data_IF_894197301511
#
_entry.id   IF_894197301511
#
_cell.length_a   1.000
_cell.length_b   1.000
_cell.length_c   1.000
_cell.angle_alpha   90.00
_cell.angle_beta   90.00
_cell.angle_gamma   90.00
#
_symmetry.space_group_name_H-M   'P 1'
#
loop_
_entity.id
_entity.type
_entity.pdbx_description
1 polymer ?
#
# COMPACT_ATOMS: atom_id res chain seq x y z
N UNK A 1 -36.89 -1.54 -19.87
CA UNK A 1 -36.83 -0.49 -18.85
C UNK A 1 -35.73 -0.70 -17.93
N UNK A 2 -35.78 -1.56 -17.09
CA UNK A 2 -34.87 -1.83 -16.05
C UNK A 2 -33.47 -2.12 -16.48
N UNK A 3 -32.70 -2.56 -17.52
CA UNK A 3 -31.46 -2.66 -17.93
C UNK A 3 -30.65 -0.91 -18.53
N UNK A 4 -31.48 -0.16 -18.73
CA UNK A 4 -30.85 0.84 -19.06
C UNK A 4 -31.15 2.12 -17.45
N UNK A 5 -31.75 1.29 -16.85
CA UNK A 5 -31.61 1.87 -15.42
C UNK A 5 -29.97 0.96 -14.72
N UNK A 6 -30.00 0.24 -14.84
CA UNK A 6 -29.05 -0.68 -14.70
C UNK A 6 -27.37 0.27 -15.35
N UNK A 7 -27.30 0.09 -16.58
CA UNK A 7 -26.19 0.90 -17.43
C UNK A 7 -26.34 2.24 -16.93
N UNK A 8 -27.31 2.88 -16.70
CA UNK A 8 -26.96 4.54 -16.43
C UNK A 8 -26.26 4.22 -15.00
N UNK A 9 -26.78 3.73 -13.74
CA UNK A 9 -26.22 3.69 -12.70
C UNK A 9 -24.65 3.18 -12.65
N UNK A 10 -24.24 1.82 -13.51
CA UNK A 10 -23.06 1.39 -13.71
C UNK A 10 -22.00 3.00 -13.89
N UNK A 11 -22.87 3.35 -14.94
CA UNK A 11 -22.03 4.12 -16.02
C UNK A 11 -21.55 6.01 -14.99
N UNK A 12 -22.91 6.21 -14.16
CA UNK A 12 -22.86 6.97 -12.97
C UNK A 12 -21.42 6.43 -12.05
N UNK A 13 -21.63 5.58 -11.60
CA UNK A 13 -20.62 4.92 -10.38
C UNK A 13 -19.09 4.90 -11.18
N UNK A 14 -18.75 4.60 -12.67
CA UNK A 14 -17.85 4.48 -13.14
C UNK A 14 -17.18 6.11 -13.26
N UNK A 15 -18.23 7.02 -13.42
CA UNK A 15 -17.73 8.31 -13.46
C UNK A 15 -17.65 9.12 -12.35
N UNK A 16 -17.78 8.96 -11.22
CA UNK A 16 -17.48 8.83 -9.98
C UNK A 16 -16.12 8.81 -9.70
N UNK A 17 -16.16 7.56 -9.92
CA UNK A 17 -14.90 6.62 -9.57
C UNK A 17 -13.76 7.09 -10.04
N UNK A 18 -14.12 7.36 -11.46
CA UNK A 18 -12.71 8.29 -12.62
C UNK A 18 -12.43 9.80 -11.74
N UNK A 19 -13.58 10.29 -11.47
CA UNK A 19 -13.45 11.88 -10.42
C UNK A 19 -13.24 12.05 -9.82
N UNK A 20 -13.16 10.78 -8.52
CA UNK A 20 -12.13 10.81 -7.56
C UNK A 20 -11.07 9.89 -7.47
N UNK A 21 -10.77 9.22 -8.75
CA UNK A 21 -9.07 8.86 -8.84
C UNK A 21 -8.17 9.73 -8.96
N UNK A 22 -8.81 11.15 -10.31
CA UNK A 22 -8.19 12.11 -10.87
C UNK A 22 -8.11 12.85 -10.00
N UNK A 23 -8.73 13.08 -8.09
CA UNK A 23 -8.49 14.01 -7.79
C UNK A 23 -8.18 13.67 -6.64
N UNK A 24 -7.90 12.55 -5.91
CA UNK A 24 -6.90 11.89 -5.29
C UNK A 24 -5.44 12.17 -5.58
N UNK A 25 -5.05 11.39 -6.85
CA UNK A 25 -3.57 11.48 -8.15
C UNK A 25 -3.51 13.27 -8.48
N UNK A 26 -4.26 13.96 -8.15
CA UNK A 26 -3.89 15.38 -8.17
C UNK A 26 -3.25 15.96 -7.18
N UNK A 27 -4.33 16.08 -5.88
CA UNK A 27 -3.71 16.07 -4.34
C UNK A 27 -2.66 15.29 -4.01
N UNK A 28 -2.28 14.23 -4.25
CA UNK A 28 -1.00 13.02 -3.84
C UNK A 28 0.27 14.16 -4.76
N UNK A 29 0.10 14.36 -6.10
CA UNK A 29 0.98 15.16 -7.04
C UNK A 29 1.12 16.32 -6.16
N UNK A 30 -0.02 17.05 -5.78
CA UNK A 30 0.46 18.68 -5.56
C UNK A 30 0.88 18.29 -4.00
N UNK A 31 1.10 17.78 -3.24
CA UNK A 31 1.65 17.64 -1.90
C UNK A 31 3.43 17.09 -2.08
N UNK A 32 3.53 16.01 -2.92
CA UNK A 32 4.79 15.69 -3.54
C UNK A 32 5.29 17.19 -4.04
N UNK A 33 4.83 17.93 -5.06
CA UNK A 33 5.41 19.04 -5.63
C UNK A 33 5.27 20.54 -4.45
N UNK A 34 4.87 20.41 -3.79
CA UNK A 34 4.77 21.23 -2.42
C UNK A 34 5.85 20.95 -1.77
N UNK A 35 6.48 19.57 -1.54
CA UNK A 35 7.46 19.01 -0.68
C UNK A 35 9.09 19.68 -1.14
N UNK A 36 9.52 20.13 0.31
CA UNK A 36 10.48 20.86 0.42
C UNK A 36 12.24 20.00 -0.20
N UNK A 37 11.76 18.59 -0.23
CA UNK A 37 12.37 18.01 -0.90
C UNK A 37 12.23 17.63 -2.73
N UNK A 38 13.65 18.43 -2.60
CA UNK A 38 13.53 18.04 -4.72
C UNK A 38 13.87 16.33 -5.14
N UNK A 39 12.60 16.56 -6.09
CA UNK A 39 12.87 14.84 -6.82
C UNK A 39 14.22 14.63 -7.57
N UNK A 40 15.04 14.98 -7.76
CA UNK A 40 15.75 15.36 -8.50
C UNK A 40 17.13 15.02 -7.88
N UNK A 41 17.12 15.64 -6.43
CA UNK A 41 18.29 15.32 -5.41
C UNK A 41 18.18 13.98 -5.14
N UNK A 42 16.99 13.50 -4.30
CA UNK A 42 16.42 12.13 -4.30
C UNK A 42 16.96 11.30 -5.28
N UNK A 43 17.10 11.51 -6.33
CA UNK A 43 17.17 10.93 -7.66
C UNK A 43 18.57 10.51 -7.55
N UNK A 44 19.35 11.68 -7.25
CA UNK A 44 21.11 11.29 -7.64
C UNK A 44 21.39 11.16 -6.09
N UNK A 45 21.01 11.37 -5.10
CA UNK A 45 21.42 10.41 -3.89
C UNK A 45 21.13 9.16 -3.58
N UNK A 46 20.17 8.78 -4.35
CA UNK A 46 19.94 7.34 -4.60
C UNK A 46 19.39 6.38 -3.13
N UNK A 47 19.71 5.37 -2.85
CA UNK A 47 18.92 4.50 -1.94
C UNK A 47 19.73 4.81 -0.82
N UNK A 48 20.80 5.41 -0.84
CA UNK A 48 22.35 5.55 0.70
C UNK A 48 21.67 6.72 0.96
N UNK A 49 20.87 7.52 0.27
CA UNK A 49 20.62 9.18 0.75
C UNK A 49 21.76 9.78 1.17
N UNK A 50 23.03 9.56 0.02
CA UNK A 50 24.17 10.06 0.62
C UNK A 50 24.43 11.90 -0.36
N UNK A 51 23.75 12.81 0.42
CA UNK A 51 23.04 13.73 -0.12
C UNK A 51 24.35 15.13 0.12
N UNK A 52 25.63 14.74 0.48
CA UNK A 52 26.97 15.24 0.99
C UNK A 52 27.71 16.17 0.21
N UNK A 53 27.36 15.76 -0.99
CA UNK A 53 28.53 16.12 -2.46
C UNK A 53 27.60 16.12 -3.47
N UNK A 54 26.62 16.45 -3.66
CA UNK A 54 25.87 17.14 -5.40
C UNK A 54 25.92 18.05 -5.49
N UNK A 55 26.41 18.72 -6.84
CA UNK A 55 26.65 19.75 -7.21
C UNK A 55 25.51 20.16 -7.58
N UNK A 56 24.99 21.73 -7.48
CA UNK A 56 23.63 22.36 -7.54
C UNK A 56 23.90 22.36 -9.41
N UNK A 57 24.56 21.99 -9.78
CA UNK A 57 24.66 21.75 -11.60
C UNK A 57 23.99 20.77 -11.47
N UNK A 58 24.66 19.45 -11.37
CA UNK A 58 24.15 18.21 -11.06
C UNK A 58 22.69 18.17 -11.44
N UNK A 59 22.17 18.70 -9.98
CA UNK A 59 20.57 18.85 -9.70
C UNK A 59 20.13 19.47 -10.47
N UNK A 60 19.95 20.51 -11.44
CA UNK A 60 19.46 21.39 -12.19
C UNK A 60 19.45 20.66 -13.62
N UNK A 61 20.09 20.07 -14.33
CA UNK A 61 21.00 18.92 -15.69
C UNK A 61 19.55 18.23 -15.10
N UNK A 62 19.50 17.49 -13.82
CA UNK A 62 18.76 16.31 -13.44
C UNK A 62 17.35 16.38 -13.65
N UNK A 63 16.72 18.02 -12.72
CA UNK A 63 15.30 18.53 -12.93
C UNK A 63 15.14 18.48 -14.62
N UNK A 64 16.11 19.24 -15.47
CA UNK A 64 15.76 19.42 -16.97
C UNK A 64 15.39 18.25 -17.51
N UNK A 65 16.30 17.21 -16.99
CA UNK A 65 15.99 15.54 -17.75
C UNK A 65 14.55 15.05 -17.42
N UNK A 66 14.26 15.61 -16.15
CA UNK A 66 13.28 14.58 -15.30
C UNK A 66 11.49 15.06 -15.92
N UNK A 67 11.89 16.62 -16.55
CA UNK A 67 11.00 17.48 -16.43
C UNK A 67 10.48 18.41 -15.66
N UNK A 68 11.12 18.19 -14.56
CA UNK A 68 10.76 19.09 -13.06
C UNK A 68 10.55 20.54 -13.18
N UNK A 69 11.27 21.25 -14.10
CA UNK A 69 11.94 22.38 -14.59
C UNK A 69 10.20 23.30 -15.59
N UNK A 70 9.25 22.06 -15.69
CA UNK A 70 8.43 22.07 -16.64
C UNK A 70 6.94 22.75 -15.13
N UNK A 71 5.91 23.58 -15.96
CA UNK A 71 5.00 24.24 -14.98
C UNK A 71 4.02 22.90 -14.63
N UNK A 72 3.42 23.21 -12.80
CA UNK A 72 2.88 21.86 -12.40
C UNK A 72 1.65 21.27 -13.45
N UNK A 73 1.09 21.89 -13.45
CA UNK A 73 -0.14 21.68 -15.14
C UNK A 73 0.24 20.46 -15.72
N UNK A 74 1.18 20.95 -16.34
CA UNK A 74 2.14 19.96 -17.71
C UNK A 74 3.03 18.61 -17.27
N UNK A 75 3.41 18.94 -15.91
CA UNK A 75 4.18 17.86 -15.13
C UNK A 75 2.65 16.91 -14.98
N UNK A 76 1.91 16.99 -14.31
CA UNK A 76 0.61 16.20 -13.65
C UNK A 76 -0.04 15.74 -15.09
N UNK A 77 -0.35 16.42 -16.09
CA UNK A 77 -0.97 16.29 -17.45
C UNK A 77 0.17 14.98 -18.19
N UNK A 78 1.49 15.28 -18.23
CA UNK A 78 2.18 14.25 -18.70
C UNK A 78 1.95 13.28 -18.17
N UNK A 79 2.21 12.87 -16.45
CA UNK A 79 2.51 12.39 -15.68
C UNK A 79 0.53 10.87 -15.75
N UNK A 80 -0.22 11.68 -15.43
CA UNK A 80 -1.43 11.41 -15.65
C UNK A 80 -1.72 10.31 -17.45
N UNK A 81 -0.72 10.85 -18.47
CA UNK A 81 -1.10 10.63 -19.76
C UNK A 81 -0.29 9.10 -20.07
N UNK A 82 0.77 9.28 -19.59
CA UNK A 82 1.83 8.18 -19.14
C UNK A 82 1.08 6.78 -18.04
N UNK A 83 0.61 7.29 -16.95
CA UNK A 83 0.22 6.64 -16.08
C UNK A 83 -1.58 5.48 -16.64
N UNK A 84 -1.79 6.27 -17.77
CA UNK A 84 -3.26 5.56 -18.33
C UNK A 84 -2.86 4.94 -19.00
N UNK A 85 -1.66 4.64 -19.43
CA UNK A 85 -1.05 3.70 -20.50
C UNK A 85 -0.23 2.56 -19.37
N UNK A 86 -0.10 2.77 -18.61
CA UNK A 86 0.05 1.78 -17.69
C UNK A 86 2.14 1.95 -17.18
N UNK A 87 1.83 3.29 -17.57
CA UNK A 87 3.66 3.75 -16.99
C UNK A 87 3.51 4.84 -15.76
N UNK A 88 3.65 4.24 -14.53
CA UNK A 88 3.49 5.13 -13.64
C UNK A 88 5.08 5.71 -13.15
N UNK A 89 5.87 5.69 -13.81
CA UNK A 89 7.56 6.01 -13.79
C UNK A 89 7.89 5.06 -13.11
N UNK A 90 8.85 6.19 -12.74
CA UNK A 90 10.21 5.07 -11.98
C UNK A 90 10.38 5.59 -10.89
N UNK A 91 11.02 5.03 -9.74
CA UNK A 91 10.88 5.09 -8.42
C UNK A 91 12.31 6.17 -8.33
N UNK A 92 11.93 7.18 -7.41
CA UNK A 92 13.06 7.74 -7.04
C UNK A 92 14.06 7.44 -6.12
N UNK A 93 13.55 6.23 -5.30
CA UNK A 93 14.73 5.81 -4.42
C UNK A 93 15.20 4.36 -4.55
N UNK A 94 14.41 3.88 -5.71
CA UNK A 94 15.14 2.79 -5.96
C UNK A 94 15.28 2.24 -7.40
N UNK A 95 14.87 3.47 -8.02
CA UNK A 95 15.37 3.66 -9.66
C UNK A 95 14.76 2.55 -10.88
N UNK A 96 13.90 2.15 -10.04
CA UNK A 96 13.16 0.85 -10.71
C UNK A 96 11.72 1.59 -11.30
N UNK A 97 11.01 0.88 -12.10
CA UNK A 97 10.10 0.82 -12.83
C UNK A 97 8.54 1.02 -11.47
N UNK A 98 8.10 1.41 -11.44
CA UNK A 98 6.58 1.64 -10.23
C UNK A 98 5.84 0.32 -10.56
N UNK A 99 5.68 0.45 -11.42
CA UNK A 99 4.60 -0.64 -12.49
C UNK A 99 5.37 -2.15 -12.36
N UNK A 100 6.80 -2.09 -11.91
CA UNK A 100 7.42 -3.57 -11.61
C UNK A 100 7.44 -3.99 -10.32
N UNK A 101 7.40 -2.94 -9.67
CA UNK A 101 7.20 -2.99 -7.97
C UNK A 101 6.07 -3.47 -7.46
N UNK A 102 5.12 -2.56 -8.32
CA UNK A 102 3.73 -3.25 -7.58
C UNK A 102 3.64 -4.58 -7.39
N UNK A 103 3.80 -4.94 -9.28
CA UNK A 103 3.35 -6.26 -9.33
C UNK A 103 4.10 -7.62 -8.82
N UNK A 104 5.41 -7.34 -8.68
CA UNK A 104 6.23 -7.99 -7.61
C UNK A 104 6.34 -8.11 -5.88
N UNK A 105 5.63 -6.82 -5.56
CA UNK A 105 5.14 -6.70 -4.40
C UNK A 105 3.29 -7.08 -3.77
N UNK A 106 2.56 -6.82 -4.90
CA UNK A 106 0.94 -7.45 -4.94
C UNK A 106 1.22 -8.88 -5.01
N UNK A 107 1.86 -9.96 -5.29
CA UNK A 107 2.15 -11.67 -5.26
C UNK A 107 1.68 -11.73 -3.47
N UNK A 108 2.66 -11.57 -3.21
CA UNK A 108 3.02 -12.04 -1.94
C UNK A 108 1.65 -11.25 -0.55
N UNK A 109 1.08 -9.95 -1.06
CA UNK A 109 0.08 -8.56 -0.11
C UNK A 109 -0.88 -10.25 -0.45
N UNK A 110 -1.62 -10.40 -1.95
CA UNK A 110 -2.77 -10.97 -2.24
C UNK A 110 -2.81 -11.83 -1.61
N UNK A 111 -1.81 -12.81 -1.85
CA UNK A 111 -1.61 -14.22 -0.92
C UNK A 111 -2.22 -14.14 0.10
N UNK A 112 -1.36 -12.91 1.36
CA UNK A 112 -1.09 -13.08 2.09
C UNK A 112 -2.78 -12.61 2.81
N UNK A 113 -3.59 -11.56 2.17
CA UNK A 113 -4.84 -10.89 2.34
C UNK A 113 -5.96 -12.23 1.88
N UNK A 114 -5.59 -13.02 1.06
CA UNK A 114 -6.83 -14.02 1.02
C UNK A 114 -6.75 -14.93 1.60
N UNK A 115 -5.56 -15.37 2.45
CA UNK A 115 -5.17 -16.64 3.34
C UNK A 115 -5.91 -15.97 4.51
N UNK A 116 -5.27 -15.21 5.05
CA UNK A 116 -6.25 -14.53 6.11
C UNK A 116 -8.11 -14.19 6.02
N UNK A 117 -8.64 -14.11 5.16
CA UNK A 117 -9.51 -13.57 4.99
C UNK A 117 -10.66 -14.76 4.80
N UNK A 118 -9.86 -16.11 4.31
CA UNK A 118 -10.31 -16.97 4.63
C UNK A 118 -10.53 -17.45 6.03
N UNK A 119 -9.09 -17.61 6.80
CA UNK A 119 -9.11 -17.93 7.72
C UNK A 119 -10.27 -17.14 8.94
N UNK A 120 -10.29 -16.28 8.68
CA UNK A 120 -11.50 -14.95 9.22
C UNK A 120 -12.26 -15.54 9.15
N UNK A 121 -13.00 -15.68 7.82
CA UNK A 121 -14.41 -16.30 7.42
C UNK A 121 -14.70 -17.25 8.25
N UNK A 122 -13.70 -18.16 8.13
CA UNK A 122 -14.16 -19.66 8.42
C UNK A 122 -13.82 -19.81 10.32
N UNK A 123 -13.24 -18.93 10.90
CA UNK A 123 -13.35 -18.71 12.56
C UNK A 123 -14.83 -17.60 12.78
N UNK A 124 -14.49 -16.61 12.27
CA UNK A 124 -16.18 -15.88 12.58
C UNK A 124 -17.52 -16.01 11.95
N UNK A 125 -17.32 -17.20 11.14
CA UNK A 125 -18.95 -17.36 10.70
C UNK A 125 -19.47 -18.67 11.76
N UNK A 126 -18.66 -19.64 11.92
CA UNK A 126 -19.13 -20.49 12.83
C UNK A 126 -19.40 -20.07 14.67
N UNK A 127 -18.56 -18.85 14.70
CA UNK A 127 -18.60 -18.52 16.37
C UNK A 127 -19.89 -17.43 16.08
N UNK A 128 -20.12 -16.43 15.30
CA UNK A 128 -20.96 -15.68 15.19
C UNK A 128 -22.26 -16.39 15.10
N UNK A 129 -22.66 -17.49 14.32
CA UNK A 129 -23.84 -18.41 14.87
C UNK A 129 -23.90 -18.81 15.40
N UNK A 130 -22.92 -19.47 16.64
CA UNK A 130 -23.03 -20.27 17.84
C UNK A 130 -23.42 -19.59 18.87
N UNK A 131 -22.84 -17.74 19.06
CA UNK A 131 -23.40 -17.13 19.71
C UNK A 131 -25.39 -16.56 19.39
N UNK A 132 -25.39 -16.52 18.26
CA UNK A 132 -26.70 -16.30 17.68
C UNK A 132 -28.02 -17.60 18.29
N UNK A 133 -27.46 -18.66 18.15
CA UNK A 133 -28.00 -19.55 18.82
C UNK A 133 -27.91 -19.82 20.41
N UNK A 134 -27.45 -19.84 20.86
CA UNK A 134 -26.83 -19.34 22.43
C UNK A 134 -27.13 -18.33 22.82
N UNK A 135 -27.90 -16.90 22.20
CA UNK A 135 -27.84 -15.54 22.71
C UNK A 135 -28.37 -15.46 24.24
N UNK A 136 -27.10 -14.70 24.91
CA UNK A 136 -27.34 -14.35 26.44
C UNK A 136 -27.23 -15.64 26.98
N UNK A 137 -26.37 -16.63 26.57
CA UNK A 137 -26.09 -17.56 27.48
C UNK A 137 -24.47 -17.41 27.86
N UNK A 138 -23.52 -18.15 28.41
CA UNK A 138 -22.55 -18.14 28.95
C UNK A 138 -21.55 -17.38 27.46
N UNK A 139 -21.75 -18.57 26.67
CA UNK A 139 -20.59 -18.87 25.24
C UNK A 139 -20.98 -17.35 24.86
N UNK A 140 -21.98 -16.58 24.86
CA UNK A 140 -22.20 -15.64 23.62
C UNK A 140 -21.83 -14.59 25.03
N UNK A 141 -21.87 -14.23 25.90
CA UNK A 141 -21.14 -13.04 26.99
C UNK A 141 -19.49 -12.94 26.71
N UNK A 142 -19.33 -14.58 27.04
CA UNK A 142 -17.72 -14.47 27.52
C UNK A 142 -17.08 -14.29 25.49
N UNK A 143 -17.57 -14.34 24.22
CA UNK A 143 -17.34 -13.91 23.28
C UNK A 143 -17.26 -12.70 23.08
N UNK A 144 -18.48 -11.68 23.67
CA UNK A 144 -18.76 -10.65 23.59
C UNK A 144 -17.64 -10.35 24.62
N UNK A 145 -17.21 -10.13 25.28
CA UNK A 145 -16.13 -9.73 26.24
C UNK A 145 -15.14 -9.94 25.39
N UNK A 146 -14.76 -11.10 24.89
CA UNK A 146 -13.25 -11.21 24.17
C UNK A 146 -13.36 -10.12 22.73
N UNK A 147 -14.66 -10.25 22.25
CA UNK A 147 -14.99 -9.10 20.83
C UNK A 147 -14.31 -7.93 20.99
N UNK A 148 -14.77 -7.19 22.36
CA UNK A 148 -14.63 -5.97 23.04
C UNK A 148 -13.17 -5.53 23.43
N UNK A 149 -12.71 -6.94 24.14
CA UNK A 149 -11.30 -6.62 24.81
C UNK A 149 -10.55 -6.89 23.39
N UNK A 150 -10.73 -7.16 22.03
CA UNK A 150 -9.58 -7.23 20.86
C UNK A 150 -9.94 -6.33 20.01
N UNK A 151 -11.32 -5.64 20.44
CA UNK A 151 -11.25 -3.85 19.47
C UNK A 151 -10.29 -3.32 20.40
N UNK A 152 -11.05 -3.69 21.82
CA UNK A 152 -10.01 -2.37 22.57
C UNK A 152 -8.50 -1.85 22.50
N UNK A 153 -8.09 -2.87 21.77
CA UNK A 153 -6.74 -2.83 21.45
C UNK A 153 -5.99 -2.91 20.55
N UNK A 154 -5.54 -1.99 20.30
CA UNK A 154 -4.47 -1.25 19.09
C UNK A 154 -3.26 -2.36 18.27
N UNK A 155 -4.01 -2.54 16.85
CA UNK A 155 -3.79 -3.56 16.79
C UNK A 155 -2.25 -4.09 16.26
N UNK A 156 -1.53 -2.51 16.80
CA UNK A 156 0.19 -2.58 16.52
C UNK A 156 0.56 -3.65 17.96
N UNK A 157 -0.11 -3.31 19.14
CA UNK A 157 0.01 -4.15 20.17
C UNK A 157 -0.01 -5.82 20.21
N UNK A 158 -1.34 -5.89 19.95
CA UNK A 158 -1.73 -7.43 19.13
C UNK A 158 -0.26 -7.74 18.38
N UNK A 159 -0.28 -7.00 17.60
CA UNK A 159 0.80 -7.50 16.70
C UNK A 159 1.87 -8.46 17.25
N UNK A 160 2.48 -7.06 18.17
CA UNK A 160 3.87 -7.73 18.67
C UNK A 160 3.92 -8.64 20.17
N UNK A 161 2.26 -8.99 20.48
CA UNK A 161 2.15 -9.71 21.98
C UNK A 161 2.06 -11.15 20.94
N UNK A 162 2.10 -11.25 20.02
CA UNK A 162 1.69 -12.53 18.96
C UNK A 162 3.29 -12.87 18.53
N UNK A 163 3.66 -11.79 18.10
CA UNK A 163 5.15 -11.92 17.64
C UNK A 163 5.72 -12.34 18.53
N UNK A 164 5.97 -11.73 19.52
CA UNK A 164 6.65 -12.19 21.22
C UNK A 164 6.15 -13.69 21.58
N UNK A 165 4.98 -14.21 21.51
CA UNK A 165 4.66 -15.44 22.02
C UNK A 165 4.82 -16.57 20.93
N UNK A 166 4.60 -16.38 19.31
CA UNK A 166 5.02 -17.52 18.65
C UNK A 166 6.17 -17.23 18.01
N UNK A 167 6.99 -16.02 17.78
CA UNK A 167 8.80 -16.26 17.69
C UNK A 167 9.44 -16.19 18.53
N UNK A 168 9.62 -15.66 19.58
CA UNK A 168 10.52 -15.79 20.67
C UNK A 168 10.08 -16.82 21.53
N UNK A 169 8.51 -16.53 21.85
CA UNK A 169 8.85 -17.76 23.10
C UNK A 169 8.41 -18.86 22.68
N UNK A 170 7.93 -19.27 22.28
CA UNK A 170 7.34 -20.95 21.20
C UNK A 170 8.69 -21.16 19.94
N UNK A 171 9.26 -20.50 19.44
CA UNK A 171 9.97 -20.27 18.61
C UNK A 171 9.65 -20.96 17.03
N UNK A 172 8.15 -21.02 17.22
CA UNK A 172 7.46 -21.62 15.65
C UNK A 172 7.40 -20.82 14.34
N UNK A 173 8.31 -19.54 14.20
CA UNK A 173 8.27 -18.96 13.37
C UNK A 173 9.26 -17.57 13.38
N UNK A 174 10.23 -17.66 12.27
CA UNK A 174 11.09 -16.28 11.97
C UNK A 174 10.41 -14.82 12.50
N UNK A 175 11.63 -14.63 13.37
CA UNK A 175 11.01 -13.27 13.59
C UNK A 175 11.07 -12.34 12.37
N UNK A 176 12.48 -12.65 11.60
CA UNK A 176 12.35 -12.28 10.01
C UNK A 176 12.04 -13.09 8.95
N UNK A 177 11.07 -12.58 8.60
CA UNK A 177 10.55 -13.56 7.23
C UNK A 177 12.05 -13.43 6.14
N UNK A 178 12.75 -14.75 5.79
CA UNK A 178 14.03 -14.72 5.23
C UNK A 178 13.32 -13.67 4.01
N UNK A 179 13.93 -13.06 3.69
CA UNK A 179 14.38 -12.31 2.21
C UNK A 179 14.65 -13.25 1.29
N UNK A 180 14.26 -13.76 0.51
CA UNK A 180 14.89 -14.42 -0.73
C UNK A 180 16.23 -13.95 -0.49
N UNK A 181 17.41 -14.89 -0.27
CA UNK A 181 18.53 -14.26 -0.14
C UNK A 181 18.93 -15.00 -1.72
N UNK A 182 18.72 -13.00 -2.18
CA UNK A 182 19.60 -13.01 -3.51
C UNK A 182 20.86 -13.69 -3.40
N UNK A 183 21.37 -14.71 -4.33
CA UNK A 183 22.45 -15.15 -4.37
C UNK A 183 23.63 -14.29 -4.77
N UNK A 184 24.61 -13.02 -3.98
CA UNK A 184 25.16 -12.22 -4.60
C UNK A 184 26.03 -13.13 -5.60
N UNK A 185 26.33 -12.24 -6.42
CA UNK A 185 27.04 -12.85 -7.47
C UNK A 185 28.33 -13.01 -6.74
N UNK A 186 29.32 -13.90 -7.22
CA UNK A 186 30.39 -14.29 -6.50
C UNK A 186 31.37 -13.16 -7.36
N UNK A 187 31.90 -12.55 -7.17
CA UNK A 187 33.31 -11.81 -7.56
C UNK A 187 34.25 -11.30 -6.52
#
# INVERSE_FOLDING_TARGET
MRAAIIVRKALSELIQFVVVLIGITFLTFSIMFLSPKNPAELWLAGAEGNVGVISEEAIREQEKIMGLDKPFIEQYATWLGKAAHGDLGVSFTTKRSVTEELIRNMGPTLRMTVFVLIITVAISLPIGILCAVYRDRLLDNIMRIFSFFGISMPSFLLSLIFLWFFCIKLRMFPVLAAAPVIPSPLW
#
